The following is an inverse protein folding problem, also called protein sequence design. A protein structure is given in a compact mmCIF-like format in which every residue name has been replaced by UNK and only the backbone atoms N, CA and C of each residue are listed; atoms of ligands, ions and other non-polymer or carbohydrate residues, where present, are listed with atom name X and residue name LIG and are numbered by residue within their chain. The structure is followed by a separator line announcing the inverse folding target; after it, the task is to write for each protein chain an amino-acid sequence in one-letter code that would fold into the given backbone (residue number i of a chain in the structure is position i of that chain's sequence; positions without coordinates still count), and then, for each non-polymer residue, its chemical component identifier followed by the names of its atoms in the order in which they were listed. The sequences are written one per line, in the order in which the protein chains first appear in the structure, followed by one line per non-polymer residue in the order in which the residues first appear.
data_IF_536838460845
#
_entry.id   IF_536838460845
#
_cell.length_a   1.000
_cell.length_b   1.000
_cell.length_c   1.000
_cell.angle_alpha   90.00
_cell.angle_beta   90.00
_cell.angle_gamma   90.00
#
_symmetry.space_group_name_H-M   'P 1'
#
loop_
_entity.id
_entity.type
_entity.pdbx_description
1 polymer ?
#
# COMPACT_ATOMS: atom_id res chain seq x y z
N UNK A 1 18.15 -6.39 -15.15
CA UNK A 1 17.72 -5.20 -14.38
C UNK A 1 17.38 -6.20 -13.19
N UNK A 2 17.57 -5.37 -12.10
CA UNK A 2 17.52 -6.41 -10.66
C UNK A 2 16.22 -6.76 -10.47
N UNK A 3 15.60 -7.73 -10.47
CA UNK A 3 14.35 -8.61 -10.25
C UNK A 3 13.95 -8.47 -8.91
N UNK A 4 14.18 -7.22 -8.47
CA UNK A 4 14.08 -7.65 -6.38
C UNK A 4 13.00 -6.79 -6.24
N UNK A 5 12.48 -6.28 -6.84
CA UNK A 5 11.30 -5.24 -6.98
C UNK A 5 10.02 -5.76 -7.86
N UNK A 6 8.71 -5.60 -7.87
CA UNK A 6 7.85 -5.94 -9.43
C UNK A 6 6.53 -4.83 -8.56
N UNK A 7 7.07 -4.07 -9.70
CA UNK A 7 5.96 -3.06 -9.83
C UNK A 7 3.95 -3.60 -9.70
N UNK A 8 3.63 -2.93 -8.61
CA UNK A 8 2.32 -3.58 -8.21
C UNK A 8 1.07 -3.40 -8.42
N UNK A 9 0.67 -1.80 -7.75
CA UNK A 9 -0.10 -0.92 -8.09
C UNK A 9 0.96 0.41 -7.87
N UNK A 10 -0.22 1.78 -8.38
CA UNK A 10 -0.29 3.15 -7.48
C UNK A 10 -1.41 3.47 -6.70
N UNK A 11 -1.46 3.88 -5.48
CA UNK A 11 -2.15 4.11 -4.24
C UNK A 11 -2.02 5.87 -4.47
N UNK A 12 -3.50 6.04 -4.50
CA UNK A 12 -3.72 7.72 -4.80
C UNK A 12 -4.87 7.53 -3.87
N UNK A 13 -4.19 8.61 -2.62
CA UNK A 13 -5.65 9.19 -1.68
C UNK A 13 -6.63 9.85 -2.67
N UNK A 14 -7.30 10.16 -1.79
CA UNK A 14 -8.97 11.11 -2.55
C UNK A 14 -9.72 10.91 -1.21
N UNK A 15 -10.07 12.54 -1.03
CA UNK A 15 -11.42 12.90 -0.12
C UNK A 15 -12.82 12.54 -0.89
N UNK A 16 -13.02 12.24 -1.89
CA UNK A 16 -14.04 12.01 -3.13
C UNK A 16 -14.55 11.02 -2.89
N UNK A 17 -15.99 10.49 -2.44
CA UNK A 17 -16.09 8.62 -2.94
C UNK A 17 -15.85 8.34 -4.12
N UNK A 18 -15.48 7.13 -4.52
CA UNK A 18 -15.32 6.67 -5.59
C UNK A 18 -16.30 5.55 -5.99
N UNK A 19 -16.94 5.47 -7.16
CA UNK A 19 -17.89 4.55 -7.22
C UNK A 19 -17.35 3.02 -7.60
N UNK A 20 -17.56 2.05 -6.72
CA UNK A 20 -17.66 1.07 -6.28
C UNK A 20 -16.80 0.69 -5.13
N UNK A 21 -16.26 1.21 -4.82
CA UNK A 21 -15.00 1.22 -3.88
C UNK A 21 -15.99 0.18 -2.39
N UNK A 22 -14.55 -0.57 -2.27
CA UNK A 22 -14.83 -1.70 -1.16
C UNK A 22 -14.09 -1.10 0.33
N UNK A 23 -14.60 -1.12 1.67
CA UNK A 23 -14.27 -0.75 2.57
C UNK A 23 -13.32 -1.78 3.79
N UNK A 24 -12.61 -1.48 4.06
CA UNK A 24 -11.53 -2.06 4.65
C UNK A 24 -11.72 -1.71 6.40
N UNK A 25 -12.71 -2.38 7.26
CA UNK A 25 -12.96 -1.97 8.80
C UNK A 25 -11.67 -1.93 9.52
N UNK A 26 -10.93 -2.66 9.32
CA UNK A 26 -10.09 -2.82 10.56
C UNK A 26 -8.84 -2.06 10.17
N UNK A 27 -9.03 -1.34 9.03
CA UNK A 27 -8.00 0.15 8.60
C UNK A 27 -8.57 1.21 7.97
N UNK A 28 -10.13 0.78 8.40
CA UNK A 28 -11.12 2.40 7.95
C UNK A 28 -10.90 2.87 6.90
N UNK A 29 -10.44 2.17 5.26
CA UNK A 29 -10.28 2.69 4.18
C UNK A 29 -11.02 2.36 3.44
N UNK A 30 -11.84 2.85 2.56
CA UNK A 30 -12.48 2.82 1.13
C UNK A 30 -11.21 2.68 0.52
N UNK A 31 -11.54 1.51 -0.64
CA UNK A 31 -10.47 1.30 -2.24
C UNK A 31 -11.05 0.95 -3.02
N UNK A 32 -10.93 1.65 -3.97
CA UNK A 32 -11.32 1.17 -5.51
C UNK A 32 -10.07 1.14 -6.81
N UNK A 33 -10.54 0.11 -7.65
CA UNK A 33 -9.97 0.75 -9.58
C UNK A 33 -8.87 -0.61 -9.45
N UNK A 34 -7.99 -0.90 -8.33
CA UNK A 34 -6.61 -1.32 -9.02
C UNK A 34 -6.84 -3.29 -9.37
N UNK A 35 -8.14 -3.76 -9.10
CA UNK A 35 -8.22 -5.06 -9.75
C UNK A 35 -8.22 -5.14 -11.15
N UNK A 36 -9.33 -4.12 -11.61
CA UNK A 36 -9.67 -3.49 -13.27
C UNK A 36 -8.67 -2.68 -13.90
N UNK A 37 -7.60 -2.23 -13.25
CA UNK A 37 -6.36 -1.68 -14.14
C UNK A 37 -5.33 -2.37 -14.07
N UNK A 38 -5.16 -2.00 -15.94
CA UNK A 38 -4.35 -2.30 -16.27
C UNK A 38 -3.28 -1.89 -16.05
N UNK A 39 -2.84 -0.59 -15.11
CA UNK A 39 -1.63 0.15 -14.69
C UNK A 39 -1.77 0.36 -13.52
N UNK A 40 -2.15 -0.58 -12.93
CA UNK A 40 -2.63 -0.41 -11.26
C UNK A 40 -3.03 0.45 -10.70
N UNK A 41 -3.88 1.22 -10.96
CA UNK A 41 -3.87 2.51 -9.90
C UNK A 41 -5.46 2.42 -9.16
N UNK A 42 -4.83 2.03 -8.12
CA UNK A 42 -5.92 2.58 -7.28
C UNK A 42 -6.35 3.82 -6.26
N UNK A 43 -7.46 4.16 -5.98
CA UNK A 43 -7.94 5.23 -4.91
C UNK A 43 -8.31 4.53 -3.65
N UNK A 44 -7.70 5.33 -2.85
CA UNK A 44 -7.63 4.98 -1.46
C UNK A 44 -8.20 6.38 -0.73
N UNK A 45 -9.89 6.35 -0.37
CA UNK A 45 -10.17 7.08 0.36
C UNK A 45 -10.37 6.76 2.43
N UNK A 46 -9.77 7.57 3.26
CA UNK A 46 -9.11 6.75 4.34
C UNK A 46 -10.52 8.17 5.42
N UNK A 47 -11.35 7.41 6.34
CA UNK A 47 -12.09 7.85 7.53
C UNK A 47 -11.00 8.87 8.17
N UNK A 48 -11.88 9.80 8.74
CA UNK A 48 -11.17 11.15 9.70
C UNK A 48 -10.04 10.57 11.16
N UNK A 49 -10.63 9.09 11.88
CA UNK A 49 -9.90 8.85 12.78
C UNK A 49 -9.53 7.31 12.45
N UNK A 50 -9.16 7.27 10.96
CA UNK A 50 -7.69 6.12 10.59
C UNK A 50 -6.38 6.69 10.57
N UNK A 51 -5.86 5.45 11.58
CA UNK A 51 -5.05 5.66 12.76
C UNK A 51 -3.44 5.44 11.59
N UNK A 52 -3.97 5.55 10.48
CA UNK A 52 -2.30 5.24 9.74
C UNK A 52 -2.02 6.64 9.57
N UNK A 53 -0.09 6.37 9.38
CA UNK A 53 0.63 7.39 9.22
C UNK A 53 -0.20 8.96 7.93
N UNK A 54 0.35 10.05 8.16
CA UNK A 54 -0.36 10.80 7.83
C UNK A 54 0.28 10.88 6.52
N UNK A 55 1.34 9.89 5.88
CA UNK A 55 1.66 10.49 5.05
C UNK A 55 1.44 9.58 3.85
N UNK A 56 0.77 8.52 4.46
CA UNK A 56 -0.07 7.30 3.70
C UNK A 56 -1.13 7.94 3.38
N UNK A 57 -2.08 8.59 4.30
CA UNK A 57 -3.09 8.99 3.90
C UNK A 57 -2.82 10.22 3.32
N UNK A 58 -1.87 11.01 2.68
CA UNK A 58 -1.55 12.14 2.15
C UNK A 58 -0.68 12.49 0.79
N UNK A 59 0.07 11.28 0.66
CA UNK A 59 0.56 11.24 -0.57
C UNK A 59 0.45 9.94 -1.10
N UNK A 60 0.44 9.77 -2.45
CA UNK A 60 0.39 8.34 -3.38
C UNK A 60 1.58 7.62 -3.03
N UNK A 61 1.49 6.54 -3.12
CA UNK A 61 1.95 5.41 -2.38
C UNK A 61 2.60 4.68 -3.97
N UNK A 62 3.74 4.22 -4.59
CA UNK A 62 4.34 3.11 -5.74
C UNK A 62 4.14 1.85 -4.24
N UNK A 63 3.51 0.57 -4.89
CA UNK A 63 3.91 -0.90 -4.72
C UNK A 63 4.44 -1.08 -5.37
N UNK A 64 5.29 -2.07 -4.48
CA UNK A 64 6.44 -3.09 -5.43
C UNK A 64 6.05 -4.70 -4.22
N UNK A 65 6.04 -5.63 -5.17
CA UNK A 65 6.15 -7.11 -4.54
C UNK A 65 7.28 -7.33 -4.30
N UNK A 66 7.68 -7.91 -3.55
CA UNK A 66 9.01 -8.36 -2.77
C UNK A 66 9.00 -10.04 -2.44
N UNK A 67 10.49 -10.75 -2.75
CA UNK A 67 10.59 -12.04 -2.33
C UNK A 67 10.71 -12.54 -0.64
N UNK A 68 11.29 -11.47 -0.19
CA UNK A 68 11.14 -10.84 1.00
C UNK A 68 11.07 -9.82 1.51
N UNK A 69 10.36 -10.22 2.51
CA UNK A 69 9.77 -8.38 2.99
C UNK A 69 10.55 -7.95 3.98
N UNK A 70 11.08 -9.00 4.74
CA UNK A 70 12.23 -8.09 5.91
C UNK A 70 13.91 -7.69 5.49
N UNK A 71 13.85 -8.38 4.37
CA UNK A 71 14.64 -7.74 3.54
C UNK A 71 15.07 -6.99 2.85
N UNK A 72 13.86 -6.50 2.53
CA UNK A 72 13.45 -5.70 1.56
C UNK A 72 13.21 -4.23 2.64
N UNK A 73 13.08 -4.32 3.85
CA UNK A 73 12.68 -3.00 4.96
C UNK A 73 14.42 -2.64 5.06
N UNK A 74 14.69 -3.79 5.38
CA UNK A 74 16.34 -3.65 6.22
C UNK A 74 17.27 -2.29 5.74
N UNK A 75 17.16 -1.64 7.21
CA UNK A 75 18.48 -0.09 6.84
C UNK A 75 17.22 0.63 6.14
N UNK A 76 15.91 0.53 5.69
CA UNK A 76 15.20 1.76 5.40
C UNK A 76 14.35 1.96 6.65
N UNK A 77 13.85 3.85 6.39
CA UNK A 77 12.83 4.26 7.18
C UNK A 77 11.36 3.46 7.22
N UNK A 78 11.30 2.66 8.12
CA UNK A 78 10.19 2.00 8.07
C UNK A 78 8.82 2.86 8.88
N UNK A 79 7.93 2.62 8.42
CA UNK A 79 6.52 3.62 8.82
C UNK A 79 5.41 2.77 9.25
N UNK A 80 4.84 1.54 8.62
CA UNK A 80 4.18 0.53 9.20
C UNK A 80 4.93 -0.35 9.08
N UNK A 81 5.38 -1.32 9.95
CA UNK A 81 6.21 -2.60 10.38
C UNK A 81 4.94 -3.81 9.40
N UNK A 82 5.72 -4.53 9.14
CA UNK A 82 5.03 -5.62 8.83
C UNK A 82 3.56 -5.87 9.58
N UNK A 83 2.89 -6.02 8.76
CA UNK A 83 1.31 -6.49 9.22
C UNK A 83 0.67 -7.56 7.92
N UNK A 84 -0.08 -8.37 8.10
CA UNK A 84 -1.21 -9.02 7.08
C UNK A 84 -2.48 -8.43 7.17
N UNK A 85 -3.28 -7.48 6.00
CA UNK A 85 -4.20 -7.09 5.52
C UNK A 85 -4.98 -7.99 5.36
N UNK A 86 -4.52 -9.57 4.56
CA UNK A 86 -5.27 -10.66 4.40
C UNK A 86 -4.41 -12.13 4.14
N UNK A 87 -5.21 -12.80 4.52
CA UNK A 87 -5.02 -14.47 4.35
C UNK A 87 -3.87 -14.45 3.33
N UNK A 88 -2.60 -14.76 4.08
CA UNK A 88 -1.27 -14.82 3.21
C UNK A 88 -0.30 -13.62 2.37
N UNK A 89 -0.68 -12.51 2.36
CA UNK A 89 -0.13 -11.37 2.52
C UNK A 89 0.91 -10.80 3.31
N UNK A 90 1.38 -10.21 3.66
CA UNK A 90 2.44 -9.38 4.05
C UNK A 90 2.64 -8.28 3.63
N UNK A 91 2.52 -7.10 4.07
CA UNK A 91 2.73 -5.87 3.51
C UNK A 91 3.20 -4.84 4.63
N UNK A 92 4.13 -3.98 4.46
CA UNK A 92 5.12 -3.63 5.09
C UNK A 92 5.24 -1.87 4.40
N UNK A 93 5.44 -0.79 4.98
CA UNK A 93 5.60 0.71 4.29
C UNK A 93 6.90 1.10 5.13
N UNK A 94 7.27 2.00 3.96
CA UNK A 94 8.63 2.24 3.84
C UNK A 94 8.45 3.61 3.57
N UNK A 95 9.54 4.95 4.11
CA UNK A 95 9.33 6.12 3.29
C UNK A 95 10.65 6.17 2.39
N UNK A 96 10.78 6.76 1.24
CA UNK A 96 11.80 6.79 0.35
C UNK A 96 11.71 8.19 -0.56
N UNK A 97 12.64 9.18 0.04
CA UNK A 97 12.55 10.37 -0.63
C UNK A 97 11.03 10.80 -0.15
N UNK A 98 10.74 10.71 1.07
CA UNK A 98 9.61 12.06 1.30
C UNK A 98 8.58 11.13 0.32
N UNK A 99 8.32 9.91 0.10
CA UNK A 99 7.10 9.11 -0.82
C UNK A 99 6.88 7.87 0.08
N UNK A 100 5.82 7.43 0.48
CA UNK A 100 5.69 6.33 1.35
C UNK A 100 5.67 5.38 -0.28
N UNK A 101 6.56 3.89 0.04
CA UNK A 101 6.38 2.82 -0.69
C UNK A 101 6.30 1.90 0.05
N UNK A 102 4.71 0.91 -0.93
CA UNK A 102 4.00 -0.23 0.09
C UNK A 102 5.06 -1.56 -0.91
N UNK A 103 5.46 -2.53 -0.01
CA UNK A 103 6.64 -3.65 -0.08
C UNK A 103 5.35 -4.74 0.49
N UNK A 104 4.88 -5.41 -0.62
CA UNK A 104 4.21 -6.38 -0.54
C UNK A 104 4.50 -7.72 -0.57
N UNK A 105 4.79 -9.15 -0.16
CA UNK A 105 4.79 -10.43 0.20
C UNK A 105 3.66 -11.50 -0.06
N UNK A 106 3.52 -12.04 -1.31
CA UNK A 106 2.72 -13.02 -0.77
C UNK A 106 2.95 -14.21 -1.01
N UNK A 107 2.40 -15.16 -0.34
CA UNK A 107 2.78 -16.37 -0.40
C UNK A 107 2.35 -17.36 -1.77
N UNK A 108 3.48 -18.05 -1.76
CA UNK A 108 3.14 -18.63 -3.23
C UNK A 108 2.30 -19.95 -3.20
#
# INVERSE_FOLDING_TARGET
MNNKYRYHHLGIPTTIPVDGEKYLPDYKIYHCGYEDSEFGIEWMRYESDCKLPEIVKTIPHVAFEVDNIFDAIKGRKVIIEPNSPSDGVIVAFIEENGAPIELIQTKK
#
